data_IF_640024632948
#
_entry.id   IF_640024632948
#
_cell.length_a   1.000
_cell.length_b   1.000
_cell.length_c   1.000
_cell.angle_alpha   90.00
_cell.angle_beta   90.00
_cell.angle_gamma   90.00
#
_symmetry.space_group_name_H-M   'P 1'
#
loop_
_entity.id
_entity.type
_entity.pdbx_description
1 polymer ?
#
# COMPACT_ATOMS: atom_id res chain seq x y z
N UNK A 1 -17.52 9.41 15.89
CA UNK A 1 -16.07 10.54 15.37
C UNK A 1 -16.88 11.86 14.33
N UNK A 2 -16.27 12.87 14.41
CA UNK A 2 -16.59 13.63 13.24
C UNK A 2 -15.58 13.44 11.91
N UNK A 3 -15.18 12.27 11.64
CA UNK A 3 -14.61 12.06 10.61
C UNK A 3 -14.63 12.56 8.74
N UNK A 4 -13.54 12.93 9.06
CA UNK A 4 -13.20 13.32 7.54
C UNK A 4 -12.73 12.61 6.54
N UNK A 5 -12.05 12.02 6.86
CA UNK A 5 -11.32 10.84 6.11
C UNK A 5 -10.44 9.99 6.87
N UNK A 6 -10.41 8.95 6.30
CA UNK A 6 -9.53 7.40 7.05
C UNK A 6 -8.20 7.27 6.20
N UNK A 7 -7.32 7.25 5.82
CA UNK A 7 -5.84 7.01 5.37
C UNK A 7 -5.29 6.15 5.83
N UNK A 8 -5.26 4.75 5.22
CA UNK A 8 -4.64 3.49 6.12
C UNK A 8 -3.40 3.62 5.31
N UNK A 9 -2.43 3.52 6.11
CA UNK A 9 -0.75 2.97 5.91
C UNK A 9 -0.35 1.22 6.36
N UNK A 10 0.48 1.02 6.14
CA UNK A 10 1.01 -0.56 6.09
C UNK A 10 0.79 -1.19 7.49
N UNK A 11 0.75 -0.46 8.79
CA UNK A 11 0.48 -0.92 9.77
C UNK A 11 -0.04 0.43 11.07
N UNK A 12 -0.58 1.37 10.13
CA UNK A 12 -1.44 2.58 10.88
C UNK A 12 -2.36 3.21 10.11
N UNK A 13 -3.08 3.72 10.70
CA UNK A 13 -4.36 4.80 10.32
C UNK A 13 -4.13 6.40 10.86
N UNK A 14 -4.36 7.02 9.39
CA UNK A 14 -4.43 8.72 9.75
C UNK A 14 -5.84 8.65 9.91
N UNK A 15 -6.60 9.17 10.76
CA UNK A 15 -7.66 9.34 10.67
C UNK A 15 -7.90 11.10 10.93
N UNK A 16 -8.69 12.15 10.01
CA UNK A 16 -8.47 12.90 9.61
C UNK A 16 -9.83 13.93 10.63
N UNK A 17 -9.94 14.54 11.35
CA UNK A 17 -11.30 15.10 11.81
C UNK A 17 -11.52 16.11 11.75
N UNK A 18 -12.89 16.26 11.60
CA UNK A 18 -13.39 18.13 11.61
C UNK A 18 -12.62 19.23 12.14
N UNK A 19 -12.40 19.14 13.75
CA UNK A 19 -12.79 19.89 14.71
C UNK A 19 -11.69 18.86 15.70
N UNK A 20 -10.42 18.52 15.38
CA UNK A 20 -9.60 18.20 16.13
C UNK A 20 -8.82 18.35 17.24
N UNK A 21 -8.87 19.84 17.81
CA UNK A 21 -9.01 20.24 19.01
C UNK A 21 -9.69 20.21 20.23
N UNK A 22 -10.74 19.85 19.29
CA UNK A 22 -11.77 19.35 20.59
C UNK A 22 -12.39 18.10 20.29
N UNK A 23 -11.52 17.17 19.70
CA UNK A 23 -12.96 16.00 19.50
C UNK A 23 -12.05 14.70 19.77
N UNK A 24 -9.93 14.96 19.58
CA UNK A 24 -8.66 14.02 19.70
C UNK A 24 -9.35 12.80 20.77
N UNK A 25 -9.18 13.29 21.90
CA UNK A 25 -9.34 12.59 23.18
C UNK A 25 -10.36 11.71 23.08
N UNK A 26 -11.52 12.11 22.48
CA UNK A 26 -12.42 11.28 22.64
C UNK A 26 -12.88 10.17 21.59
N UNK A 27 -12.39 10.90 20.44
CA UNK A 27 -11.42 10.11 19.31
C UNK A 27 -10.59 8.89 19.89
N UNK A 28 -9.80 9.17 20.01
CA UNK A 28 -8.77 8.07 20.48
C UNK A 28 -9.33 6.77 21.17
N UNK A 29 -10.34 8.04 22.60
CA UNK A 29 -10.99 6.40 23.38
C UNK A 29 -11.74 5.37 22.40
N UNK A 30 -12.49 6.26 21.49
CA UNK A 30 -13.22 5.26 21.03
C UNK A 30 -12.43 4.43 19.78
N UNK A 31 -11.79 4.95 18.86
CA UNK A 31 -11.10 4.29 18.39
C UNK A 31 -10.20 3.29 19.00
N UNK A 32 -9.80 3.27 20.73
CA UNK A 32 -8.92 2.07 21.21
C UNK A 32 -10.08 0.90 21.18
N UNK A 33 -11.14 1.32 21.58
CA UNK A 33 -12.19 0.61 22.40
C UNK A 33 -12.74 -0.21 21.04
N UNK A 34 -12.66 0.30 19.71
CA UNK A 34 -13.17 -0.61 18.64
C UNK A 34 -11.81 -1.17 17.92
N UNK A 35 -11.41 -1.04 18.12
CA UNK A 35 -9.66 -1.78 17.79
C UNK A 35 -9.58 -3.26 18.28
N UNK A 36 -10.12 -3.36 19.96
CA UNK A 36 -10.40 -3.97 20.54
C UNK A 36 -11.38 -5.43 20.37
N UNK A 37 -12.61 -4.40 20.17
CA UNK A 37 -13.79 -5.24 20.15
C UNK A 37 -13.72 -5.93 18.49
N UNK A 38 -13.23 -4.78 17.43
CA UNK A 38 -13.22 -5.55 15.94
C UNK A 38 -12.83 -6.58 16.10
N UNK A 39 -13.51 -7.60 14.71
CA UNK A 39 -12.77 -8.88 14.02
C UNK A 39 -12.31 -8.29 13.08
N UNK A 40 -11.31 -9.35 12.49
CA UNK A 40 -10.53 -9.44 11.25
C UNK A 40 -11.67 -9.71 10.38
N UNK A 41 -11.76 -8.85 9.34
CA UNK A 41 -12.32 -8.43 8.02
C UNK A 41 -11.78 -8.95 6.36
N UNK A 42 -11.96 -10.52 5.85
CA UNK A 42 -10.95 -9.99 4.72
C UNK A 42 -11.73 -9.91 3.68
N UNK A 43 -11.55 -8.88 2.90
CA UNK A 43 -12.73 -8.19 1.94
C UNK A 43 -12.42 -9.22 0.90
N UNK A 44 -13.55 -9.10 0.15
CA UNK A 44 -13.22 -9.79 -1.55
C UNK A 44 -12.50 -8.55 -2.29
N UNK A 45 -11.74 -9.60 -2.64
CA UNK A 45 -10.07 -8.82 -3.65
C UNK A 45 -10.59 -9.19 -5.11
N UNK A 46 -9.87 -8.06 -6.01
CA UNK A 46 -9.87 -8.25 -7.11
C UNK A 46 -8.21 -9.11 -7.82
N UNK A 47 -8.88 -9.70 -8.64
CA UNK A 47 -7.00 -9.91 -9.72
C UNK A 47 -6.91 -8.94 -10.78
N UNK A 48 -5.84 -8.66 -10.73
CA UNK A 48 -5.61 -7.56 -12.00
C UNK A 48 -4.38 -7.81 -12.22
N UNK A 49 -4.84 -8.56 -13.83
CA UNK A 49 -3.40 -8.12 -14.40
C UNK A 49 -2.52 -6.88 -14.69
N UNK A 50 -1.28 -6.93 -14.84
CA UNK A 50 -1.12 -5.18 -14.94
C UNK A 50 0.25 -5.69 -16.42
N UNK A 51 0.01 -5.24 -17.56
CA UNK A 51 0.99 -5.65 -18.84
C UNK A 51 2.43 -4.78 -18.65
N UNK A 52 3.75 -4.79 -18.59
CA UNK A 52 4.71 -4.56 -17.87
C UNK A 52 5.92 -4.51 -19.06
N UNK A 53 6.39 -3.82 -19.81
CA UNK A 53 7.22 -3.17 -20.72
C UNK A 53 8.91 -3.49 -19.68
N UNK A 54 9.29 -4.46 -19.69
CA UNK A 54 10.82 -4.38 -18.79
C UNK A 54 12.23 -3.84 -19.60
N UNK A 55 12.78 -3.26 -19.08
CA UNK A 55 13.91 -2.94 -19.30
C UNK A 55 14.17 -1.42 -20.42
N UNK A 56 15.36 -1.23 -20.85
CA UNK A 56 15.62 -0.13 -21.74
C UNK A 56 15.37 0.98 -21.37
N UNK A 57 14.14 2.07 -22.40
CA UNK A 57 14.04 3.35 -21.78
C UNK A 57 12.94 3.04 -20.66
N UNK A 58 12.81 2.82 -20.75
CA UNK A 58 11.21 2.24 -19.63
C UNK A 58 11.60 1.48 -17.99
N UNK A 59 12.49 1.09 -18.53
CA UNK A 59 13.06 0.38 -17.03
C UNK A 59 15.07 0.04 -16.59
N UNK A 60 15.63 1.74 -17.38
CA UNK A 60 16.52 1.45 -17.17
C UNK A 60 17.74 1.19 -16.17
N UNK A 61 17.09 0.76 -15.02
CA UNK A 61 17.85 0.22 -13.88
C UNK A 61 18.13 -1.36 -13.96
N UNK A 62 16.63 -1.80 -14.52
CA UNK A 62 16.77 -3.21 -14.76
C UNK A 62 18.22 -4.14 -14.65
N UNK A 63 18.94 -3.56 -15.07
CA UNK A 63 20.63 -4.29 -14.82
C UNK A 63 21.14 -4.41 -13.88
N UNK A 64 20.57 -2.77 -12.98
CA UNK A 64 21.48 -2.46 -11.68
C UNK A 64 20.68 -3.51 -10.47
N UNK A 65 19.32 -3.40 -10.62
CA UNK A 65 18.63 -5.06 -9.97
C UNK A 65 19.13 -6.07 -10.07
N UNK A 66 19.27 -6.37 -11.57
CA UNK A 66 20.06 -7.76 -11.82
C UNK A 66 21.56 -7.97 -10.93
N UNK A 67 22.04 -7.15 -10.93
CA UNK A 67 23.42 -6.95 -10.54
C UNK A 67 23.79 -6.94 -9.39
N UNK A 68 22.77 -6.16 -8.87
CA UNK A 68 22.68 -6.07 -7.23
C UNK A 68 22.17 -7.72 -6.68
N UNK A 69 21.09 -7.82 -7.34
CA UNK A 69 20.56 -9.32 -6.78
C UNK A 69 21.19 -10.52 -7.18
N UNK A 70 22.64 -10.72 -7.79
CA UNK A 70 23.18 -11.61 -8.55
C UNK A 70 22.78 -12.50 -9.54
N UNK A 71 21.34 -11.91 -10.12
CA UNK A 71 20.44 -12.80 -10.97
C UNK A 71 21.33 -11.74 -12.27
N UNK A 72 21.06 -12.91 -14.15
CA UNK A 72 20.20 -12.16 -14.98
C UNK A 72 19.28 -10.76 -14.68
N UNK A 73 19.11 -10.31 -16.16
CA UNK A 73 18.22 -9.30 -16.11
C UNK A 73 17.01 -10.25 -16.32
N UNK A 74 16.62 -11.35 -17.10
CA UNK A 74 16.11 -12.26 -17.66
C UNK A 74 15.18 -12.77 -16.18
N UNK A 75 16.03 -13.20 -15.58
CA UNK A 75 15.92 -13.79 -14.24
C UNK A 75 15.00 -12.98 -12.97
N UNK A 76 15.11 -11.69 -13.28
CA UNK A 76 14.54 -10.51 -12.63
C UNK A 76 12.99 -10.71 -13.08
N UNK A 77 13.05 -10.37 -14.50
CA UNK A 77 11.87 -10.55 -14.91
C UNK A 77 10.95 -11.46 -14.64
N UNK A 78 11.04 -12.38 -15.39
CA UNK A 78 10.76 -13.96 -14.44
C UNK A 78 10.36 -13.78 -12.75
N UNK A 79 10.98 -13.70 -11.77
CA UNK A 79 10.44 -13.60 -10.77
C UNK A 79 9.84 -12.67 -10.24
N UNK A 80 9.77 -11.30 -10.48
CA UNK A 80 8.82 -10.36 -10.45
C UNK A 80 7.23 -10.38 -11.37
N UNK A 81 7.65 -11.34 -12.22
CA UNK A 81 6.53 -11.52 -13.08
C UNK A 81 5.54 -12.90 -12.54
N UNK A 82 5.77 -13.84 -11.64
CA UNK A 82 5.63 -15.08 -11.38
C UNK A 82 5.35 -15.22 -10.13
N UNK A 83 4.92 -13.78 -9.12
CA UNK A 83 4.17 -13.67 -8.12
C UNK A 83 3.29 -12.51 -7.84
N UNK A 84 2.15 -12.72 -7.26
CA UNK A 84 0.85 -12.29 -7.00
C UNK A 84 1.37 -11.02 -5.67
N UNK A 85 0.89 -9.72 -5.92
CA UNK A 85 1.35 -8.89 -5.25
C UNK A 85 -0.69 -8.00 -4.72
N UNK A 86 -0.71 -8.35 -3.36
CA UNK A 86 -1.19 -7.56 -2.68
C UNK A 86 -1.12 -5.97 -2.60
N UNK A 87 -1.94 -5.51 -2.92
CA UNK A 87 -1.92 -3.76 -2.33
C UNK A 87 -2.42 -3.62 -1.25
N UNK A 88 -1.84 -3.14 0.07
CA UNK A 88 -2.48 -3.23 1.03
C UNK A 88 -2.68 -1.98 1.45
N UNK A 89 -1.86 -0.65 0.72
CA UNK A 89 -3.05 0.83 0.91
C UNK A 89 -2.37 1.24 -0.12
N UNK A 90 -3.09 2.33 -0.60
CA UNK A 90 -2.69 3.49 -1.89
C UNK A 90 -2.06 4.53 -1.29
N UNK A 91 -1.07 5.22 -2.11
CA UNK A 91 -0.22 6.63 -1.17
C UNK A 91 1.00 6.90 -1.70
N UNK A 92 1.41 7.57 -1.17
CA UNK A 92 2.66 8.53 -2.13
C UNK A 92 2.66 9.63 -2.42
N UNK A 93 1.59 9.73 -3.85
CA UNK A 93 1.38 10.81 -4.90
C UNK A 93 0.20 10.49 -5.48
N UNK A 94 -1.17 11.08 -5.94
CA UNK A 94 -1.84 10.99 -7.36
C UNK A 94 -0.88 11.06 -8.34
N UNK A 95 -1.10 10.11 -9.04
CA UNK A 95 -0.49 9.81 -10.57
C UNK A 95 1.06 9.53 -10.49
N UNK A 96 1.40 8.71 -9.40
CA UNK A 96 2.58 8.26 -9.70
C UNK A 96 2.54 6.93 -9.99
N UNK A 97 3.62 6.99 -11.30
CA UNK A 97 3.02 5.42 -12.50
C UNK A 97 4.12 4.25 -11.67
#
# INVERSE_FOLDING_TARGET
PNVVEAIPGMNNITVILRNPESLALDAIERLQRWWEESEALEPESRFIEIPVVYGGAGGPDLAVVAAHCGLSEKQVVELHSSVEYVVWFLGFQPGFP
#
